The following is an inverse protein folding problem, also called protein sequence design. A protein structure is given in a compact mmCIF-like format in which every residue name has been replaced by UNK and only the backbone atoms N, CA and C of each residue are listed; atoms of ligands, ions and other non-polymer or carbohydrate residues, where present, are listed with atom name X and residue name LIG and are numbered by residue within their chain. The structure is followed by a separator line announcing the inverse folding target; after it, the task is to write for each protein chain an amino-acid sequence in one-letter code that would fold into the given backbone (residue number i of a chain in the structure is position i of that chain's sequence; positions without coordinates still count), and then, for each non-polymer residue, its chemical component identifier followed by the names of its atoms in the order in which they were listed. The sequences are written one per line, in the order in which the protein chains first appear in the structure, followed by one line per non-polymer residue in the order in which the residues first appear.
data_IF_726127673500
#
_entry.id   IF_726127673500
#
_cell.length_a   1.000
_cell.length_b   1.000
_cell.length_c   1.000
_cell.angle_alpha   90.00
_cell.angle_beta   90.00
_cell.angle_gamma   90.00
#
_symmetry.space_group_name_H-M   'P 1'
#
loop_
_entity.id
_entity.type
_entity.pdbx_description
1 polymer ?
#
# COMPACT_ATOMS: atom_id res chain seq x y z
N UNK A 1 0.24 58.16 -13.65
CA UNK A 1 -0.58 57.07 -13.82
C UNK A 1 -1.76 57.22 -13.28
N UNK A 2 -2.94 57.19 -13.61
CA UNK A 2 -4.21 57.46 -12.82
C UNK A 2 -4.23 56.67 -11.73
N UNK A 3 -5.40 56.97 -10.98
CA UNK A 3 -5.56 55.84 -9.98
C UNK A 3 -6.01 54.67 -10.18
N UNK A 4 -7.27 54.38 -11.30
CA UNK A 4 -8.22 53.71 -12.22
C UNK A 4 -7.22 52.76 -13.38
N UNK A 5 -6.03 53.31 -13.36
CA UNK A 5 -4.74 52.37 -14.37
C UNK A 5 -4.39 51.59 -13.58
N UNK A 6 -3.77 51.84 -12.70
CA UNK A 6 -2.91 51.27 -11.07
C UNK A 6 -4.07 50.07 -10.17
N UNK A 7 -5.35 50.59 -10.35
CA UNK A 7 -6.57 49.33 -10.05
C UNK A 7 -6.21 48.21 -10.76
N UNK A 8 -6.50 48.55 -12.34
CA UNK A 8 -6.56 47.33 -12.96
C UNK A 8 -5.50 46.90 -13.30
N UNK A 9 -3.88 47.62 -13.28
CA UNK A 9 -2.81 46.19 -13.19
C UNK A 9 -2.70 45.85 -11.69
N UNK A 10 -2.84 46.47 -10.66
CA UNK A 10 -3.11 45.08 -9.25
C UNK A 10 -3.95 44.24 -9.65
N UNK A 11 -5.14 44.37 -9.67
CA UNK A 11 -6.29 43.17 -10.68
C UNK A 11 -5.55 42.25 -11.15
N UNK A 12 -5.18 42.44 -12.32
CA UNK A 12 -4.52 42.09 -13.65
C UNK A 12 -3.57 40.82 -13.22
N UNK A 13 -2.32 41.89 -12.02
CA UNK A 13 -1.45 40.81 -11.48
C UNK A 13 -1.78 40.04 -10.13
N UNK A 14 -2.71 40.08 -9.64
CA UNK A 14 -3.37 39.12 -8.46
C UNK A 14 -4.12 37.90 -9.26
N UNK A 15 -4.83 38.51 -10.43
CA UNK A 15 -5.35 37.17 -11.14
C UNK A 15 -4.18 36.30 -11.70
N UNK A 16 -3.35 36.86 -12.43
CA UNK A 16 -2.08 36.04 -13.03
C UNK A 16 -1.49 35.35 -12.15
N UNK A 17 -0.76 36.01 -10.88
CA UNK A 17 -0.31 35.05 -9.61
C UNK A 17 -1.29 34.01 -8.97
N UNK A 18 -2.50 34.00 -8.82
CA UNK A 18 -3.90 33.04 -8.82
C UNK A 18 -3.52 31.95 -9.60
N UNK A 19 -3.35 32.03 -10.66
CA UNK A 19 -3.64 31.74 -12.20
C UNK A 19 -2.03 30.66 -12.00
N UNK A 20 -1.23 31.25 -11.79
CA UNK A 20 0.13 30.97 -12.04
C UNK A 20 0.36 29.41 -10.34
N UNK A 21 -0.70 29.87 -9.24
CA UNK A 21 -0.47 28.84 -8.14
C UNK A 21 -0.94 27.87 -8.30
N UNK A 22 -2.56 28.05 -9.49
CA UNK A 22 -3.35 27.24 -9.63
C UNK A 22 -2.78 25.85 -10.51
N UNK A 23 -1.73 26.28 -11.15
CA UNK A 23 -1.15 25.61 -12.83
C UNK A 23 -0.20 25.09 -12.16
N UNK A 24 0.46 25.81 -11.25
CA UNK A 24 2.04 24.81 -10.43
C UNK A 24 1.23 23.40 -9.23
N UNK A 25 0.20 24.03 -8.86
CA UNK A 25 -0.37 22.98 -7.68
C UNK A 25 -0.23 21.65 -8.14
N UNK A 26 -1.17 21.36 -8.95
CA UNK A 26 -1.05 20.03 -9.57
C UNK A 26 0.40 19.71 -9.78
N UNK A 27 1.01 20.36 -10.58
CA UNK A 27 2.44 19.88 -10.61
C UNK A 27 3.76 19.86 -9.61
N UNK A 28 2.99 20.11 -8.65
CA UNK A 28 4.07 20.78 -7.21
C UNK A 28 4.86 18.84 -7.10
N UNK A 29 4.39 17.75 -6.97
CA UNK A 29 5.16 16.66 -6.75
C UNK A 29 5.98 16.25 -7.90
N UNK A 30 5.55 16.73 -9.19
CA UNK A 30 6.75 16.38 -9.71
C UNK A 30 7.84 17.67 -10.11
N UNK A 31 7.44 19.11 -9.32
CA UNK A 31 8.93 19.51 -9.45
C UNK A 31 9.25 19.14 -7.82
N UNK A 32 8.75 19.07 -7.24
CA UNK A 32 9.59 18.61 -5.63
C UNK A 32 10.79 17.28 -6.13
N UNK A 33 10.13 16.30 -6.68
CA UNK A 33 11.31 15.28 -6.93
C UNK A 33 11.76 15.58 -7.89
N UNK A 34 12.10 16.51 -8.88
CA UNK A 34 12.90 17.32 -9.47
C UNK A 34 14.01 18.11 -9.19
N UNK A 35 14.16 19.03 -8.15
CA UNK A 35 14.55 19.77 -7.51
C UNK A 35 15.07 19.37 -6.44
N UNK A 36 14.78 17.78 -5.81
CA UNK A 36 15.02 17.36 -4.85
C UNK A 36 15.15 15.35 -4.99
N UNK A 37 16.19 15.45 -5.87
CA UNK A 37 16.10 13.59 -6.32
C UNK A 37 16.07 12.97 -5.45
N UNK A 38 16.39 13.23 -3.87
CA UNK A 38 17.20 12.13 -3.29
C UNK A 38 15.57 12.03 -2.52
N UNK A 39 14.61 12.78 -2.59
CA UNK A 39 13.43 12.62 -1.95
C UNK A 39 12.57 11.38 -1.84
N UNK A 40 12.81 10.78 -3.10
CA UNK A 40 12.08 9.38 -3.50
C UNK A 40 13.14 8.26 -2.43
N UNK A 41 14.53 8.19 -2.65
CA UNK A 41 15.57 7.39 -1.67
C UNK A 41 14.63 7.18 0.02
N UNK A 42 14.64 8.91 0.42
CA UNK A 42 14.41 9.09 1.58
C UNK A 42 12.45 8.58 1.76
N UNK A 43 11.84 8.31 1.18
CA UNK A 43 10.52 7.40 0.80
C UNK A 43 10.93 6.23 0.67
N UNK A 44 11.64 5.63 -0.06
CA UNK A 44 11.99 4.12 -0.32
C UNK A 44 12.48 3.89 1.42
N UNK A 45 13.47 4.12 1.80
CA UNK A 45 13.64 4.21 3.25
C UNK A 45 13.00 4.18 4.19
N UNK A 46 12.11 4.88 4.01
CA UNK A 46 10.99 5.26 5.12
C UNK A 46 9.93 3.82 5.01
N UNK A 47 9.49 3.56 3.99
CA UNK A 47 8.67 2.30 3.78
C UNK A 47 9.73 0.79 4.05
N UNK A 48 11.01 0.90 3.95
CA UNK A 48 11.93 -0.36 4.62
C UNK A 48 11.61 -0.36 6.00
N UNK A 49 11.72 1.02 6.67
CA UNK A 49 11.60 0.86 8.25
C UNK A 49 10.22 0.49 8.90
N UNK A 50 9.23 0.63 8.12
CA UNK A 50 8.12 0.48 8.18
C UNK A 50 7.78 -1.46 7.90
N UNK A 51 8.97 -1.90 6.93
CA UNK A 51 9.04 -3.51 7.26
C UNK A 51 9.29 -3.98 8.50
N UNK A 52 10.70 -3.25 8.73
CA UNK A 52 11.57 -3.15 9.59
C UNK A 52 10.47 -3.70 11.30
N UNK A 53 10.05 -2.39 11.28
CA UNK A 53 9.33 -2.39 12.40
C UNK A 53 8.02 -3.24 12.40
N UNK A 54 7.44 -3.97 11.62
CA UNK A 54 6.60 -4.87 11.25
C UNK A 54 7.28 -6.26 11.18
N UNK A 55 8.45 -6.79 11.04
CA UNK A 55 9.11 -7.73 11.85
C UNK A 55 9.11 -7.92 13.22
N UNK A 56 10.18 -6.85 13.39
CA UNK A 56 10.29 -6.82 15.34
C UNK A 56 9.06 -6.81 16.34
N UNK A 57 8.50 -6.86 15.74
CA UNK A 57 6.71 -6.73 16.69
C UNK A 57 6.18 -8.16 16.11
N UNK A 58 6.29 -9.16 15.25
CA UNK A 58 5.97 -10.35 14.86
C UNK A 58 7.21 -11.46 15.86
N UNK A 59 8.38 -10.76 16.06
CA UNK A 59 9.44 -11.58 16.65
C UNK A 59 9.54 -11.49 18.19
N UNK A 60 9.25 -10.49 18.64
CA UNK A 60 9.08 -10.26 20.15
C UNK A 60 7.80 -11.13 20.66
N UNK A 61 8.15 -12.22 21.69
CA UNK A 61 7.28 -12.45 22.25
C UNK A 61 6.27 -11.81 22.92
N UNK A 62 4.98 -12.16 23.00
CA UNK A 62 4.03 -10.90 23.78
C UNK A 62 3.97 -12.05 24.68
N UNK A 63 3.80 -11.50 25.89
CA UNK A 63 3.67 -11.64 27.48
C UNK A 63 2.47 -12.69 27.58
N UNK A 64 2.75 -14.05 27.63
CA UNK A 64 1.53 -14.90 27.45
C UNK A 64 0.62 -14.48 28.54
N UNK A 65 -0.42 -14.29 28.82
CA UNK A 65 -1.42 -14.16 30.30
C UNK A 65 -1.46 -15.44 31.14
N UNK A 66 -1.30 -15.31 32.07
CA UNK A 66 -1.07 -16.02 33.20
C UNK A 66 -2.45 -17.55 33.26
N UNK A 67 -1.93 -18.50 33.05
CA UNK A 67 -3.42 -19.51 33.14
C UNK A 67 -3.70 -18.97 34.49
N UNK A 68 -5.01 -18.44 34.47
CA UNK A 68 -6.05 -18.60 35.55
C UNK A 68 -6.29 -20.00 35.89
N UNK A 69 -6.62 -20.96 37.36
CA UNK A 69 -6.96 -22.33 36.61
C UNK A 69 -8.40 -22.03 36.90
N UNK A 70 -8.99 -22.85 35.56
CA UNK A 70 -10.37 -22.90 35.11
C UNK A 70 -10.68 -24.34 35.49
N UNK A 71 -11.60 -24.73 36.25
CA UNK A 71 -12.35 -26.18 37.03
C UNK A 71 -12.70 -26.89 35.45
N UNK A 72 -11.99 -27.98 35.43
CA UNK A 72 -12.55 -28.95 34.81
C UNK A 72 -14.04 -29.71 34.07
N UNK A 73 -14.43 -29.47 33.28
CA UNK A 73 -15.82 -30.04 33.00
C UNK A 73 -15.83 -31.10 31.72
N UNK A 74 -15.75 -31.93 31.96
CA UNK A 74 -15.91 -32.89 30.87
C UNK A 74 -16.63 -32.87 29.92
N UNK A 75 -16.43 -32.43 28.79
CA UNK A 75 -17.66 -33.15 27.52
C UNK A 75 -17.71 -31.87 26.60
N UNK A 76 -17.04 -32.25 25.53
CA UNK A 76 -17.58 -31.98 24.33
C UNK A 76 -15.60 -31.34 23.47
N UNK A 77 -15.36 -32.45 22.72
CA UNK A 77 -14.99 -32.07 21.44
C UNK A 77 -14.99 -30.77 20.49
N UNK A 78 -13.83 -30.15 20.84
CA UNK A 78 -14.17 -29.21 19.81
C UNK A 78 -13.68 -29.40 18.70
N UNK A 79 -14.68 -29.46 17.86
CA UNK A 79 -14.23 -29.84 16.54
C UNK A 79 -13.48 -28.98 15.68
N UNK A 80 -12.46 -29.03 15.65
CA UNK A 80 -11.01 -28.29 15.24
C UNK A 80 -11.81 -28.53 13.32
N UNK A 81 -12.24 -27.19 13.28
CA UNK A 81 -12.30 -26.99 12.20
C UNK A 81 -11.57 -26.58 11.15
N UNK A 82 -10.44 -27.56 10.68
CA UNK A 82 -9.45 -27.59 9.55
C UNK A 82 -10.47 -26.69 8.43
N UNK A 83 -10.55 -25.74 8.32
CA UNK A 83 -11.01 -24.76 7.12
C UNK A 83 -9.87 -25.25 5.89
N UNK A 84 -9.79 -26.29 5.61
CA UNK A 84 -8.69 -26.61 4.10
C UNK A 84 -9.42 -25.66 3.59
N UNK A 85 -8.84 -24.48 3.48
CA UNK A 85 -8.29 -23.68 2.06
C UNK A 85 -7.69 -24.12 1.36
N UNK A 86 -8.61 -25.30 0.23
CA UNK A 86 -8.23 -25.27 -1.35
C UNK A 86 -7.20 -24.24 -1.82
N UNK A 87 -6.28 -24.04 -2.24
CA UNK A 87 -5.75 -23.22 -3.46
C UNK A 87 -6.77 -23.02 -4.30
N UNK A 88 -6.44 -22.05 -5.26
CA UNK A 88 -7.70 -21.63 -6.04
C UNK A 88 -6.39 -22.66 -7.41
N UNK A 89 -7.54 -23.06 -8.40
CA UNK A 89 -6.96 -23.64 -9.47
C UNK A 89 -5.97 -22.70 -10.54
N UNK A 90 -4.84 -23.53 -10.96
CA UNK A 90 -3.79 -23.30 -11.67
C UNK A 90 -4.81 -22.49 -13.18
N UNK A 91 -4.97 -21.13 -13.66
CA UNK A 91 -5.25 -20.73 -14.51
C UNK A 91 -4.25 -20.62 -15.65
N UNK A 92 -3.61 -21.31 -16.35
CA UNK A 92 -2.87 -21.11 -17.78
C UNK A 92 -2.97 -19.82 -18.19
N UNK A 93 -3.96 -18.97 -18.59
CA UNK A 93 -4.67 -17.40 -19.12
C UNK A 93 -3.85 -16.30 -18.33
N UNK A 94 -3.46 -16.78 -17.02
CA UNK A 94 -2.97 -15.97 -16.20
C UNK A 94 -1.64 -15.69 -16.42
N UNK A 95 -0.95 -14.63 -16.07
CA UNK A 95 0.59 -14.13 -16.55
C UNK A 95 1.38 -14.85 -15.40
N UNK A 96 2.34 -14.98 -15.73
CA UNK A 96 3.49 -16.18 -14.98
C UNK A 96 4.05 -15.57 -13.82
N UNK A 97 3.76 -14.10 -13.96
CA UNK A 97 4.67 -13.14 -12.73
C UNK A 97 3.49 -12.77 -12.08
N UNK A 98 3.87 -12.47 -10.31
CA UNK A 98 3.12 -12.81 -10.00
C UNK A 98 2.69 -10.61 -9.81
N UNK A 99 1.35 -10.87 -9.45
CA UNK A 99 1.10 -9.12 -9.59
C UNK A 99 -0.58 -8.69 -8.57
N UNK A 100 -0.89 -7.68 -8.55
CA UNK A 100 -1.61 -6.80 -7.78
C UNK A 100 -2.54 -6.00 -8.73
N UNK A 101 -3.85 -6.73 -8.44
CA UNK A 101 -5.36 -6.21 -9.48
C UNK A 101 -6.35 -5.74 -8.42
N UNK A 102 -6.22 -3.72 -8.28
CA UNK A 102 -7.19 -3.74 -7.94
C UNK A 102 -8.27 -2.32 -8.65
N UNK A 103 -9.27 -2.85 -9.69
CA UNK A 103 -9.92 -2.45 -10.69
C UNK A 103 -10.22 -1.13 -10.30
N UNK A 104 -10.70 -1.02 -8.89
CA UNK A 104 -11.60 0.21 -8.31
C UNK A 104 -10.80 1.51 -8.53
N UNK A 105 -9.19 1.26 -7.97
CA UNK A 105 -8.35 2.46 -8.33
C UNK A 105 -7.43 2.13 -9.18
N UNK A 106 -7.49 0.98 -10.81
CA UNK A 106 -6.94 1.01 -11.42
C UNK A 106 -5.21 0.78 -11.55
N UNK A 107 -4.92 -0.28 -10.45
CA UNK A 107 -3.69 -0.35 -10.16
C UNK A 107 -3.98 -2.03 -10.71
N UNK A 108 -2.61 -2.36 -11.55
CA UNK A 108 -2.16 -3.57 -12.17
C UNK A 108 -0.93 -3.55 -12.63
N UNK A 109 0.17 -4.04 -11.41
CA UNK A 109 1.45 -3.86 -11.38
C UNK A 109 1.51 -5.43 -10.67
N UNK A 110 3.35 -5.64 -11.65
CA UNK A 110 3.79 -7.06 -10.78
C UNK A 110 4.58 -6.89 -9.25
N UNK A 111 4.38 -7.77 -8.91
CA UNK A 111 5.04 -7.77 -7.34
C UNK A 111 6.30 -8.69 -7.57
N UNK A 112 7.01 -7.12 -7.07
CA UNK A 112 8.57 -7.80 -7.23
C UNK A 112 9.06 -8.18 -5.91
N UNK A 113 10.05 -9.05 -5.57
CA UNK A 113 10.31 -9.72 -4.66
C UNK A 113 11.83 -9.29 -4.49
N UNK A 114 12.46 -9.22 -3.70
CA UNK A 114 13.88 -9.34 -3.19
C UNK A 114 14.07 -7.78 -1.85
N UNK A 115 15.50 -7.64 -1.35
CA UNK A 115 15.93 -6.79 -0.91
C UNK A 115 16.22 -5.11 -1.18
N UNK A 116 16.63 -5.18 -2.09
CA UNK A 116 17.55 -3.81 -3.00
C UNK A 116 15.60 -3.08 -2.87
N UNK A 117 14.94 -2.17 -1.81
CA UNK A 117 13.90 -1.88 -1.66
C UNK A 117 13.59 -0.71 -2.63
N UNK A 118 14.60 0.58 -2.65
CA UNK A 118 15.15 1.61 -3.22
C UNK A 118 14.93 1.00 -4.91
N UNK A 119 15.64 -0.15 -5.43
CA UNK A 119 15.64 -0.56 -7.04
C UNK A 119 13.79 -1.10 -7.55
N UNK A 120 13.27 -2.07 -6.35
CA UNK A 120 12.10 -2.59 -6.41
C UNK A 120 11.34 -1.45 -6.77
N UNK A 121 11.01 -0.51 -5.69
CA UNK A 121 10.25 0.73 -5.68
C UNK A 121 10.09 1.57 -7.11
N UNK A 122 11.20 1.32 -7.53
CA UNK A 122 11.42 2.11 -8.86
C UNK A 122 10.86 1.47 -10.09
N UNK A 123 10.52 -0.16 -9.87
CA UNK A 123 10.16 -0.93 -10.84
C UNK A 123 8.35 -1.26 -10.57
N UNK A 124 7.88 -0.52 -9.31
CA UNK A 124 6.40 -0.71 -9.19
C UNK A 124 6.37 -1.43 -7.51
N UNK A 125 5.49 -2.23 -7.73
CA UNK A 125 4.77 -2.48 -6.27
C UNK A 125 6.30 -3.94 -6.05
N UNK A 126 6.04 -3.68 -4.27
CA UNK A 126 6.94 -4.51 -3.92
C UNK A 126 6.42 -5.16 -2.29
N UNK A 127 6.88 -6.39 -2.27
CA UNK A 127 6.67 -7.28 -1.37
C UNK A 127 7.31 -7.37 -0.29
N UNK A 128 7.22 -7.48 0.70
CA UNK A 128 8.25 -7.07 2.06
C UNK A 128 8.63 -8.36 2.52
N UNK A 129 9.84 -8.63 2.44
CA UNK A 129 10.07 -10.25 2.69
C UNK A 129 10.06 -10.89 4.23
N UNK A 130 9.78 -11.80 4.46
CA UNK A 130 9.61 -12.62 5.52
C UNK A 130 8.44 -12.31 6.28
N UNK A 131 7.17 -12.23 5.08
CA UNK A 131 6.11 -11.97 5.86
C UNK A 131 5.32 -13.45 5.01
N UNK A 132 4.48 -13.40 4.84
CA UNK A 132 3.27 -14.61 4.03
C UNK A 132 3.68 -14.31 2.91
N UNK A 133 2.86 -15.53 1.99
CA UNK A 133 2.29 -15.71 0.50
C UNK A 133 1.02 -16.17 0.50
N UNK A 134 0.37 -15.64 -0.97
CA UNK A 134 -0.93 -15.71 -0.61
C UNK A 134 -1.44 -17.67 -0.77
N UNK A 135 -0.32 -18.71 -1.18
CA UNK A 135 -1.00 -19.31 -1.06
C UNK A 135 -0.41 -20.12 0.71
N UNK A 136 0.14 -19.89 1.21
CA UNK A 136 0.38 -20.19 3.25
C UNK A 136 -0.82 -19.38 4.07
N UNK A 137 -1.23 -19.09 3.29
CA UNK A 137 -2.35 -17.78 4.12
C UNK A 137 -2.25 -18.36 5.51
N UNK A 138 -0.56 -18.55 6.12
CA UNK A 138 -0.45 -18.22 8.02
C UNK A 138 -0.47 -16.93 8.52
N UNK A 139 0.72 -16.48 7.51
CA UNK A 139 1.19 -14.66 7.95
C UNK A 139 0.19 -14.10 6.32
N UNK A 140 0.56 -12.69 7.16
CA UNK A 140 -0.38 -11.77 6.04
C UNK A 140 0.89 -11.10 4.71
N UNK A 141 0.33 -11.28 3.84
CA UNK A 141 1.05 -10.93 2.61
C UNK A 141 1.33 -9.61 2.94
N UNK A 142 2.52 -8.47 2.73
CA UNK A 142 2.34 -7.13 2.68
C UNK A 142 2.86 -6.87 1.58
N UNK A 143 2.23 -5.69 0.91
CA UNK A 143 2.76 -5.36 -0.29
C UNK A 143 2.88 -3.41 -0.40
N UNK A 144 3.96 -2.82 -0.51
CA UNK A 144 4.16 -1.57 -0.42
C UNK A 144 4.63 -1.07 -1.86
N UNK A 145 4.29 0.03 -2.04
CA UNK A 145 4.42 0.85 -3.07
C UNK A 145 4.22 2.61 -3.29
N UNK A 146 5.05 3.60 -4.00
CA UNK A 146 5.06 4.60 -4.28
C UNK A 146 3.77 5.02 -3.86
N UNK A 147 3.46 6.27 -3.22
CA UNK A 147 1.99 7.19 -3.93
C UNK A 147 2.39 7.72 -5.06
N UNK A 148 3.11 8.47 -5.12
CA UNK A 148 3.70 9.75 -5.96
C UNK A 148 4.38 9.33 -7.10
N UNK A 149 5.48 8.09 -6.83
CA UNK A 149 6.23 7.35 -7.82
C UNK A 149 7.47 8.55 -8.18
N UNK A 150 8.14 7.98 -9.40
CA UNK A 150 8.97 8.95 -9.76
C UNK A 150 8.93 9.83 -10.77
N UNK A 151 9.64 11.02 -11.24
CA UNK A 151 9.80 11.53 -12.57
C UNK A 151 9.35 11.25 -13.81
N UNK A 152 10.34 10.30 -13.58
CA UNK A 152 10.55 9.40 -14.64
C UNK A 152 9.52 8.51 -15.11
N UNK A 153 8.77 8.14 -14.66
CA UNK A 153 7.37 7.38 -14.55
C UNK A 153 6.33 8.13 -16.03
N UNK A 154 5.78 7.15 -16.60
CA UNK A 154 4.25 8.00 -17.56
C UNK A 154 3.18 7.78 -16.64
N UNK A 155 2.82 8.72 -17.55
CA UNK A 155 1.14 8.57 -16.20
C UNK A 155 0.77 7.44 -16.38
N UNK A 156 1.04 6.44 -17.30
CA UNK A 156 -0.18 5.25 -17.51
C UNK A 156 0.89 4.21 -16.78
N UNK A 157 2.34 4.00 -16.50
CA UNK A 157 3.39 3.35 -15.40
C UNK A 157 2.50 3.65 -14.14
N UNK A 158 2.82 4.61 -13.79
CA UNK A 158 2.25 5.49 -12.71
C UNK A 158 0.80 4.87 -11.82
N UNK A 159 0.14 4.98 -13.10
CA UNK A 159 -1.31 4.68 -12.67
C UNK A 159 -1.57 2.84 -12.37
N UNK A 160 -0.53 2.21 -13.11
CA UNK A 160 -1.04 0.80 -12.69
C UNK A 160 -0.09 0.21 -11.49
N UNK A 161 1.34 0.82 -11.41
CA UNK A 161 1.79 0.93 -10.60
C UNK A 161 2.41 1.36 -9.25
N UNK A 162 1.59 2.44 -9.03
CA UNK A 162 1.45 3.80 -7.77
C UNK A 162 0.51 2.85 -7.10
N UNK A 163 0.85 3.20 -5.85
CA UNK A 163 -0.21 3.39 -4.68
C UNK A 163 -1.16 4.18 -4.09
N UNK A 164 -1.00 5.56 -5.63
CA UNK A 164 -1.40 7.13 -5.80
C UNK A 164 -3.17 6.80 -5.28
N UNK A 165 -4.05 6.36 -5.79
CA UNK A 165 -5.60 6.26 -5.60
C UNK A 165 -5.91 4.97 -4.36
N UNK A 166 -4.70 4.49 -3.65
CA UNK A 166 -5.11 3.88 -2.29
C UNK A 166 -6.01 4.33 -1.61
N UNK A 167 -6.15 5.49 -1.08
CA UNK A 167 -7.11 5.99 0.32
C UNK A 167 -8.25 6.11 -0.45
N UNK A 168 -8.95 5.40 -1.93
CA UNK A 168 -9.69 5.79 -2.40
C UNK A 168 -10.48 4.08 -1.87
N UNK A 169 -9.74 3.18 -1.14
CA UNK A 169 -10.36 2.38 -0.86
C UNK A 169 -11.00 2.26 0.68
N UNK A 170 -12.75 1.18 0.33
CA UNK A 170 -13.36 1.16 1.31
C UNK A 170 -13.67 -0.18 1.87
N UNK A 171 -14.08 -0.31 3.07
CA UNK A 171 -14.45 -1.79 3.54
C UNK A 171 -15.46 -2.44 2.32
N UNK A 172 -15.28 -3.20 2.00
CA UNK A 172 -16.12 -4.43 1.06
C UNK A 172 -15.38 -4.18 -0.29
N UNK A 173 -14.69 -3.41 -0.51
CA UNK A 173 -13.76 -3.51 -1.77
C UNK A 173 -12.96 -4.42 -2.33
N UNK A 174 -12.68 -4.97 -3.24
CA UNK A 174 -11.93 -6.44 -3.72
C UNK A 174 -11.05 -6.25 -3.94
N UNK A 175 -9.68 -6.71 -3.96
CA UNK A 175 -8.41 -7.04 -4.50
C UNK A 175 -8.08 -8.15 -4.88
N UNK A 176 -7.09 -8.24 -5.90
CA UNK A 176 -6.97 -9.71 -6.58
C UNK A 176 -5.62 -9.57 -6.62
N UNK A 177 -4.39 -10.57 -5.84
CA UNK A 177 -3.32 -11.34 -6.37
C UNK A 177 -3.16 -12.16 -7.44
N UNK A 178 -2.36 -12.09 -8.03
CA UNK A 178 -2.39 -13.32 -9.49
C UNK A 178 -1.15 -13.90 -8.39
N UNK A 179 -0.74 -14.95 -8.12
CA UNK A 179 0.68 -15.94 -7.75
C UNK A 179 0.59 -17.21 -8.22
N UNK A 180 1.55 -17.02 -8.75
CA UNK A 180 1.87 -18.87 -9.75
C UNK A 180 1.09 -19.25 -10.37
N UNK A 181 0.13 -18.16 -11.07
CA UNK A 181 -1.26 -18.35 -12.21
C UNK A 181 -1.81 -18.68 -11.50
N UNK A 182 -2.51 -18.22 -10.57
CA UNK A 182 -3.22 -18.42 -9.53
C UNK A 182 -3.81 -16.96 -9.01
N UNK A 183 -5.19 -16.83 -9.20
CA UNK A 183 -6.10 -15.73 -8.76
C UNK A 183 -6.77 -15.89 -7.19
N UNK A 184 -6.22 -15.21 -6.23
CA UNK A 184 -6.58 -15.39 -4.97
C UNK A 184 -7.20 -14.00 -4.85
N UNK A 185 -8.82 -13.47 -4.29
CA UNK A 185 -9.75 -12.76 -3.62
C UNK A 185 -9.18 -12.48 -2.19
N UNK A 186 -9.21 -11.10 -2.19
CA UNK A 186 -9.08 -10.02 -0.99
C UNK A 186 -10.12 -9.64 -0.59
N UNK A 187 -11.04 -9.20 0.49
CA UNK A 187 -11.91 -8.55 0.63
C UNK A 187 -11.06 -7.53 1.42
N UNK A 188 -11.51 -5.81 1.31
CA UNK A 188 -10.99 -5.15 2.41
C UNK A 188 -12.14 -4.78 3.46
N UNK A 189 -11.56 -4.87 5.06
CA UNK A 189 -12.32 -5.28 5.80
C UNK A 189 -11.81 -3.69 6.93
N UNK A 190 -10.91 -3.24 6.85
CA UNK A 190 -10.34 -2.02 7.49
C UNK A 190 -9.28 -1.23 6.38
N UNK A 191 -9.17 0.60 6.30
CA UNK A 191 -8.29 1.41 6.22
C UNK A 191 -8.30 2.22 7.19
N UNK A 192 -6.74 2.74 7.18
CA UNK A 192 -6.52 3.66 8.72
C UNK A 192 -5.19 4.37 7.90
N UNK A 193 -4.75 5.70 8.42
CA UNK A 193 -3.73 6.39 8.67
C UNK A 193 -2.56 6.30 9.38
N UNK A 194 -1.73 6.11 9.64
CA UNK A 194 -0.72 5.59 10.76
C UNK A 194 0.34 5.77 10.54
N UNK A 195 1.46 5.27 11.66
CA UNK A 195 3.12 5.17 11.19
C UNK A 195 3.37 4.13 11.47
N UNK A 196 2.73 2.88 11.81
CA UNK A 196 2.93 1.28 12.08
C UNK A 196 2.02 0.40 11.74
N UNK A 197 2.20 -0.51 11.41
CA UNK A 197 1.00 -1.77 11.54
C UNK A 197 0.10 -2.22 11.99
N UNK A 198 -1.03 -2.23 12.29
CA UNK A 198 -2.00 -2.09 13.88
C UNK A 198 -2.30 -3.43 13.90
N UNK A 199 -2.79 -4.55 13.05
CA UNK A 199 -3.33 -5.78 12.55
C UNK A 199 -2.55 -6.42 11.52
N UNK A 200 -1.95 -7.72 12.46
CA UNK A 200 -1.03 -8.28 11.73
C UNK A 200 -1.85 -9.82 11.56
N UNK A 201 -3.60 -10.15 11.84
CA UNK A 201 -3.82 -10.58 11.52
C UNK A 201 -4.87 -10.87 10.00
N UNK A 202 -4.74 -9.52 9.21
CA UNK A 202 -4.60 -9.43 8.13
C UNK A 202 -4.27 -10.53 7.33
N UNK A 203 -4.85 -10.71 6.21
CA UNK A 203 -4.22 -11.72 5.21
C UNK A 203 -3.96 -11.08 3.85
N UNK A 204 -4.04 -9.97 3.76
CA UNK A 204 -2.75 -8.70 2.69
C UNK A 204 -3.23 -7.62 3.42
N UNK A 205 -2.01 -6.67 3.50
CA UNK A 205 -1.51 -5.45 3.83
C UNK A 205 -0.85 -4.51 2.94
N UNK A 206 -1.78 -3.69 2.13
CA UNK A 206 -1.10 -2.71 1.33
C UNK A 206 -0.80 -1.16 2.65
N UNK A 207 0.59 -0.54 1.64
CA UNK A 207 0.55 0.43 2.54
C UNK A 207 1.76 1.77 1.40
N UNK A 208 1.12 2.64 1.31
CA UNK A 208 1.79 3.82 0.45
C UNK A 208 2.66 4.75 1.78
N UNK A 209 3.06 5.69 1.47
CA UNK A 209 3.34 7.09 2.31
C UNK A 209 1.79 7.63 1.82
N UNK A 210 1.07 8.24 3.04
CA UNK A 210 0.22 8.97 3.45
C UNK A 210 0.52 10.29 2.45
N UNK A 211 1.28 11.17 2.70
CA UNK A 211 2.08 12.30 1.66
C UNK A 211 3.40 11.93 1.31
N UNK A 212 3.58 13.13 0.52
CA UNK A 212 5.20 12.58 -0.52
C UNK A 212 6.33 13.05 0.36
N UNK A 213 6.08 13.50 1.70
CA UNK A 213 7.49 13.62 2.40
C UNK A 213 6.83 13.45 4.39
N UNK A 214 5.84 12.63 4.09
CA UNK A 214 5.43 12.28 5.52
C UNK A 214 5.73 10.96 5.77
N UNK A 215 6.07 10.47 7.00
CA UNK A 215 6.53 9.03 8.31
C UNK A 215 4.81 8.59 7.86
N UNK A 216 3.60 9.26 7.39
CA UNK A 216 2.35 8.36 8.20
C UNK A 216 2.06 7.68 6.68
N UNK A 217 1.87 6.65 6.41
CA UNK A 217 1.17 5.64 5.91
C UNK A 217 -0.35 5.62 5.59
N UNK A 218 -0.52 5.20 5.13
CA UNK A 218 -2.17 4.97 4.53
C UNK A 218 -2.01 3.22 4.45
N UNK A 219 -2.79 2.39 5.86
CA UNK A 219 -3.00 1.10 5.56
C UNK A 219 -4.27 0.33 4.98
N UNK A 220 -4.50 -0.74 4.37
CA UNK A 220 -5.43 -1.11 3.60
C UNK A 220 -5.39 -2.82 4.29
N UNK A 221 -6.46 -3.48 4.71
CA UNK A 221 -6.28 -4.42 5.89
C UNK A 221 -7.35 -5.67 5.28
N UNK A 222 -7.02 -6.52 4.54
CA UNK A 222 -8.22 -7.24 3.30
C UNK A 222 -7.69 -8.61 4.16
N UNK A 223 -9.19 -9.36 3.94
CA UNK A 223 -9.14 -10.96 4.56
C UNK A 223 -9.22 -11.61 3.30
N UNK A 224 -9.18 -12.83 3.04
CA UNK A 224 -8.72 -13.55 1.99
C UNK A 224 -10.57 -14.16 1.79
N UNK A 225 -11.12 -13.86 0.40
CA UNK A 225 -12.56 -14.41 0.23
C UNK A 225 -12.78 -15.83 0.13
N UNK A 226 -13.15 -16.80 0.58
CA UNK A 226 -13.08 -17.66 0.80
C UNK A 226 -14.18 -18.44 -0.18
#
# INVERSE_FOLDING_TARGET
MSPKKRLFVTIGLIFWTLTLVFALLPSWPHLYYRLQPQASNLLASTIASTATQAQETITKPSPSPTPTPTTVIPGSDPESSNINLSLPDVDPSLPTENGLLIDKIGVRGEIHQGKDVEKILKTGIWQVPDFGTPPENTRPIILAAHRWGYLEWSASFRKLNSFYNLPQLKVGDTIKVIWEQRQYEYKVYSTEPGNRITDYNAKLILYPCQLWNSPVRFFVYANRNN
#
